data_IF_955366962403
#
_entry.id   IF_955366962403
#
_cell.length_a   1.000
_cell.length_b   1.000
_cell.length_c   1.000
_cell.angle_alpha   90.00
_cell.angle_beta   90.00
_cell.angle_gamma   90.00
#
_symmetry.space_group_name_H-M   'P 1'
#
loop_
_entity.id
_entity.type
_entity.pdbx_description
1 polymer ?
#
# COMPACT_ATOMS: atom_id res chain seq x y z
N UNK A 1 -25.27 -34.65 -0.99
CA UNK A 1 -24.48 -35.26 -1.93
C UNK A 1 -23.23 -34.37 -2.14
N UNK A 2 -22.09 -34.92 -1.92
CA UNK A 2 -20.62 -33.88 -2.08
C UNK A 2 -19.83 -34.23 -3.27
N UNK A 3 -19.53 -33.14 -3.69
CA UNK A 3 -18.47 -33.40 -5.10
C UNK A 3 -17.53 -31.75 -5.01
N UNK A 4 -16.79 -31.88 -3.96
CA UNK A 4 -15.02 -31.87 -4.68
C UNK A 4 -15.07 -31.54 -5.54
N UNK A 5 -14.34 -30.25 -5.75
CA UNK A 5 -13.31 -29.48 -6.77
C UNK A 5 -12.30 -30.22 -6.87
N UNK A 6 -12.14 -30.69 -7.69
CA UNK A 6 -11.00 -31.71 -7.87
C UNK A 6 -9.77 -30.44 -8.89
N UNK A 7 -8.63 -30.27 -7.89
CA UNK A 7 -7.49 -29.25 -8.42
C UNK A 7 -6.43 -30.39 -9.36
N UNK A 8 -6.29 -29.10 -10.15
CA UNK A 8 -5.19 -29.44 -11.60
C UNK A 8 -4.10 -29.62 -10.59
N UNK A 9 -3.62 -30.75 -10.65
CA UNK A 9 -2.36 -30.82 -9.92
C UNK A 9 -0.75 -30.79 -10.93
N UNK A 10 -0.34 -30.12 -11.33
CA UNK A 10 0.70 -29.60 -11.84
C UNK A 10 1.93 -28.83 -11.43
N UNK A 11 1.25 -28.00 -10.71
CA UNK A 11 1.95 -26.20 -10.27
C UNK A 11 2.29 -26.71 -8.63
N UNK A 12 1.26 -27.00 -8.22
CA UNK A 12 1.19 -26.94 -6.13
C UNK A 12 2.15 -27.20 -5.87
N UNK A 13 3.29 -27.99 -6.49
CA UNK A 13 4.46 -28.28 -6.16
C UNK A 13 5.47 -27.33 -5.47
N UNK A 14 5.74 -26.78 -7.20
CA UNK A 14 6.78 -25.28 -7.02
C UNK A 14 6.37 -24.46 -6.54
N UNK A 15 4.98 -24.32 -6.11
CA UNK A 15 4.44 -22.94 -6.06
C UNK A 15 4.48 -23.09 -4.15
N UNK A 16 4.12 -24.00 -3.59
CA UNK A 16 4.89 -23.85 -2.41
C UNK A 16 5.88 -23.99 -1.95
N UNK A 17 6.82 -24.02 -2.49
CA UNK A 17 8.50 -24.14 -2.59
C UNK A 17 8.59 -22.33 -2.22
N UNK A 18 7.89 -22.12 -3.54
CA UNK A 18 8.14 -20.64 -3.76
C UNK A 18 8.05 -19.96 -2.59
N UNK A 19 6.28 -19.79 -2.14
CA UNK A 19 5.89 -19.46 -0.91
C UNK A 19 6.63 -20.13 0.57
N UNK A 20 7.31 -21.13 0.38
CA UNK A 20 8.18 -21.12 1.59
C UNK A 20 8.91 -20.63 1.54
N UNK A 21 10.01 -20.41 0.78
CA UNK A 21 11.46 -19.75 0.90
C UNK A 21 10.84 -18.35 0.84
N UNK A 22 10.09 -17.99 0.15
CA UNK A 22 9.86 -16.44 0.72
C UNK A 22 9.29 -16.14 2.03
N UNK A 23 8.15 -17.36 2.25
CA UNK A 23 7.79 -16.80 3.57
C UNK A 23 9.07 -17.13 4.72
N UNK A 24 10.02 -17.82 5.00
CA UNK A 24 11.81 -18.38 5.87
C UNK A 24 12.33 -16.98 5.23
N UNK A 25 12.30 -16.51 4.46
CA UNK A 25 13.04 -15.22 4.45
C UNK A 25 12.23 -14.18 5.15
N UNK A 26 11.06 -13.82 4.94
CA UNK A 26 10.31 -12.48 5.69
C UNK A 26 10.61 -12.71 7.50
N UNK A 27 10.51 -14.12 7.63
CA UNK A 27 10.68 -14.45 9.34
C UNK A 27 12.30 -13.96 9.89
N UNK A 28 13.05 -14.34 8.86
CA UNK A 28 14.67 -13.85 9.20
C UNK A 28 14.79 -12.67 9.14
N UNK A 29 14.03 -11.80 8.58
CA UNK A 29 13.84 -10.62 8.09
C UNK A 29 13.36 -9.84 9.64
N UNK A 30 12.29 -10.16 9.61
CA UNK A 30 11.16 -9.67 11.03
C UNK A 30 12.31 -10.18 12.61
N UNK A 31 12.64 -11.63 12.57
CA UNK A 31 13.10 -11.93 13.59
C UNK A 31 14.59 -10.83 13.98
N UNK A 32 15.52 -10.88 12.50
CA UNK A 32 16.77 -9.38 12.69
C UNK A 32 16.34 -8.71 13.46
N UNK A 33 14.66 -7.95 12.92
CA UNK A 33 14.50 -6.63 13.00
C UNK A 33 13.90 -6.53 15.25
N UNK A 34 13.84 -7.90 15.23
CA UNK A 34 12.99 -8.21 17.01
C UNK A 34 11.95 -7.89 16.65
N UNK A 35 10.78 -7.91 15.67
CA UNK A 35 9.70 -7.44 15.81
C UNK A 35 8.74 -9.10 15.92
N UNK A 36 7.78 -9.46 16.55
CA UNK A 36 7.38 -10.08 16.20
C UNK A 36 5.80 -9.95 14.89
N UNK A 37 6.17 -10.94 13.89
CA UNK A 37 4.64 -11.32 12.94
C UNK A 37 5.22 -12.28 12.33
N UNK A 38 4.01 -12.32 12.43
CA UNK A 38 2.83 -13.55 11.71
C UNK A 38 2.82 -13.10 10.25
N UNK A 39 3.04 -13.73 9.09
CA UNK A 39 3.19 -13.90 7.92
C UNK A 39 2.40 -14.72 7.05
N UNK A 40 1.07 -14.27 6.46
CA UNK A 40 0.31 -15.13 5.56
C UNK A 40 0.50 -14.68 3.98
N UNK A 41 0.93 -15.69 3.50
CA UNK A 41 0.61 -15.23 1.81
C UNK A 41 -0.27 -15.94 1.12
N UNK A 42 -0.60 -15.19 0.05
CA UNK A 42 -1.55 -15.29 -0.59
C UNK A 42 -1.10 -15.49 -2.21
N UNK A 43 -0.85 -16.28 -3.02
CA UNK A 43 -0.47 -16.51 -3.99
C UNK A 43 -1.29 -17.00 -5.38
N UNK A 44 -1.47 -15.96 -6.50
CA UNK A 44 -2.54 -16.08 -7.67
C UNK A 44 -0.98 -16.07 -8.65
N UNK A 45 -1.00 -17.56 -8.83
CA UNK A 45 -0.33 -17.93 -10.08
C UNK A 45 -1.01 -17.25 -11.23
N UNK A 46 -2.21 -17.02 -11.85
CA UNK A 46 -2.81 -17.30 -13.02
C UNK A 46 -2.76 -15.58 -13.32
N UNK A 47 -2.84 -14.64 -12.30
CA UNK A 47 -2.11 -13.22 -12.47
C UNK A 47 -0.86 -12.40 -11.79
N UNK A 48 0.15 -13.60 -11.66
CA UNK A 48 1.72 -13.28 -11.22
C UNK A 48 1.21 -12.06 -9.89
N UNK A 49 0.58 -12.57 -8.80
CA UNK A 49 -0.06 -11.34 -8.06
C UNK A 49 0.38 -12.23 -6.33
N UNK A 50 1.04 -11.86 -5.52
CA UNK A 50 1.24 -12.55 -4.38
C UNK A 50 1.43 -11.13 -4.00
N UNK A 51 0.45 -11.49 -2.22
CA UNK A 51 -0.21 -10.78 -1.43
C UNK A 51 0.37 -11.44 -0.25
N UNK A 52 0.79 -10.50 0.78
CA UNK A 52 1.54 -10.59 1.87
C UNK A 52 0.65 -9.48 2.95
N UNK A 53 0.34 -10.48 3.85
CA UNK A 53 -0.07 -9.77 5.13
C UNK A 53 0.23 -10.19 6.47
N UNK A 54 0.52 -8.59 7.15
CA UNK A 54 1.19 -8.79 8.05
C UNK A 54 0.32 -8.87 9.66
N UNK A 55 0.94 -9.58 10.68
CA UNK A 55 -0.19 -9.48 12.00
C UNK A 55 0.49 -9.62 13.07
N UNK A 56 0.62 -8.58 13.69
CA UNK A 56 1.35 -8.81 15.25
C UNK A 56 1.17 -7.97 16.47
N UNK A 57 1.63 -7.72 17.22
CA UNK A 57 1.69 -6.61 18.51
C UNK A 57 2.07 -5.02 18.46
N UNK A 58 3.34 -5.49 17.73
CA UNK A 58 3.84 -4.02 16.83
C UNK A 58 3.78 -3.49 15.71
N UNK A 59 2.36 -3.74 14.87
CA UNK A 59 2.42 -3.33 13.44
C UNK A 59 2.60 -1.78 13.15
N UNK A 60 2.37 -1.10 14.22
CA UNK A 60 2.90 0.95 14.01
C UNK A 60 4.32 0.74 13.25
N UNK A 61 4.95 -0.40 13.85
CA UNK A 61 6.44 -0.21 14.20
C UNK A 61 7.02 -0.12 12.20
N UNK A 62 6.23 -1.36 12.00
CA UNK A 62 6.18 -1.73 10.52
C UNK A 62 5.48 -0.98 9.47
N UNK A 63 4.06 -0.68 9.62
CA UNK A 63 3.64 0.62 9.04
C UNK A 63 4.75 2.30 8.91
N UNK A 64 4.85 2.77 9.95
CA UNK A 64 6.06 3.97 10.35
C UNK A 64 4.98 4.81 9.90
N UNK A 65 5.96 6.06 9.70
CA UNK A 65 5.01 7.31 9.21
C UNK A 65 3.68 7.58 7.83
N UNK A 66 2.90 7.36 8.01
CA UNK A 66 2.25 7.16 6.95
C UNK A 66 2.56 6.05 5.86
N UNK A 67 3.08 4.98 6.59
CA UNK A 67 3.19 4.03 5.59
C UNK A 67 4.47 3.97 4.73
N UNK A 68 5.05 4.94 5.71
CA UNK A 68 6.83 5.29 4.30
C UNK A 68 7.63 3.72 4.55
N UNK A 69 7.13 3.57 5.97
CA UNK A 69 7.92 1.79 6.51
C UNK A 69 7.47 0.61 5.49
N UNK A 70 6.66 0.67 5.54
CA UNK A 70 5.42 -0.19 4.72
C UNK A 70 5.89 -0.01 3.17
N UNK A 71 5.91 1.09 2.55
CA UNK A 71 5.85 1.13 1.18
C UNK A 71 7.67 0.80 1.24
N UNK A 72 8.70 1.18 2.04
CA UNK A 72 9.61 0.38 1.50
C UNK A 72 9.92 -1.46 1.91
N UNK A 73 9.22 -1.80 2.83
CA UNK A 73 9.50 -2.82 3.32
C UNK A 73 8.55 -3.50 1.76
N UNK A 74 7.12 -3.19 1.38
CA UNK A 74 7.15 -3.90 0.33
C UNK A 74 7.97 -3.94 -0.84
N UNK A 75 8.87 -2.95 -1.11
CA UNK A 75 10.03 -2.30 -2.41
C UNK A 75 10.83 -4.24 -1.91
N UNK A 76 11.29 -3.77 -0.80
CA UNK A 76 12.68 -5.14 -1.08
C UNK A 76 11.75 -5.99 -1.13
N UNK A 77 10.97 -6.55 -0.49
CA UNK A 77 10.07 -7.71 -0.40
C UNK A 77 9.54 -7.92 -1.74
N UNK A 78 9.07 -7.43 -2.89
CA UNK A 78 9.19 -6.97 -4.46
C UNK A 78 10.47 -7.42 -4.67
N UNK A 79 12.06 -7.14 -4.52
CA UNK A 79 12.92 -6.87 -5.46
C UNK A 79 13.57 -8.68 -5.09
N UNK A 80 12.91 -9.09 -3.34
CA UNK A 80 13.32 -10.39 -3.36
C UNK A 80 12.71 -11.79 -4.15
N UNK A 81 11.31 -11.43 -4.45
CA UNK A 81 10.24 -12.17 -4.67
C UNK A 81 10.41 -12.16 -6.17
N UNK A 82 11.29 -11.28 -6.70
CA UNK A 82 11.34 -11.33 -8.27
C UNK A 82 12.74 -11.56 -8.97
N UNK A 83 13.64 -11.35 -7.41
CA UNK A 83 15.29 -12.08 -8.12
C UNK A 83 15.12 -13.35 -8.74
N UNK A 84 14.71 -14.63 -8.11
CA UNK A 84 14.53 -15.88 -9.00
C UNK A 84 13.17 -16.48 -9.65
N UNK A 85 12.59 -15.06 -9.94
CA UNK A 85 11.45 -15.81 -10.68
C UNK A 85 11.50 -15.64 -11.91
N UNK A 86 10.79 -16.58 -13.21
CA UNK A 86 11.17 -16.14 -14.23
C UNK A 86 9.98 -15.33 -15.18
N UNK A 87 8.93 -14.88 -14.52
CA UNK A 87 8.00 -13.77 -14.80
C UNK A 87 7.93 -13.12 -13.97
N UNK A 88 8.07 -11.70 -14.21
CA UNK A 88 7.23 -10.52 -12.61
C UNK A 88 6.25 -10.96 -12.38
N UNK A 89 6.51 -10.65 -11.18
CA UNK A 89 5.27 -11.08 -9.58
C UNK A 89 5.46 -9.91 -9.18
N UNK A 90 3.94 -9.26 -8.91
CA UNK A 90 3.56 -8.21 -8.66
C UNK A 90 3.33 -8.42 -7.04
N UNK A 91 4.31 -7.93 -6.36
CA UNK A 91 4.08 -7.86 -4.41
C UNK A 91 2.62 -6.64 -3.95
N UNK A 92 2.08 -7.50 -2.96
CA UNK A 92 1.59 -6.43 -2.78
C UNK A 92 1.35 -6.90 -1.23
N UNK A 93 2.20 -5.65 -0.35
CA UNK A 93 2.46 -5.95 1.46
C UNK A 93 1.54 -4.96 1.89
N UNK A 94 0.64 -6.04 3.12
CA UNK A 94 -0.16 -4.37 4.22
C UNK A 94 -0.34 -5.47 5.45
N UNK A 95 -0.93 -4.73 6.67
CA UNK A 95 -0.68 -5.14 8.03
C UNK A 95 -2.38 -4.14 8.37
N UNK A 96 -3.25 -5.14 9.38
CA UNK A 96 -3.97 -4.22 9.74
C UNK A 96 -5.05 -3.36 8.59
N UNK A 97 -4.71 -3.85 7.61
CA UNK A 97 -6.06 -3.39 6.18
C UNK A 97 -5.28 -1.69 6.39
N UNK A 98 -4.32 -1.12 6.60
CA UNK A 98 -4.03 0.19 7.01
C UNK A 98 -3.93 0.80 5.40
N UNK A 99 -3.54 0.30 4.57
CA UNK A 99 -3.81 0.96 3.45
C UNK A 99 -5.20 1.16 2.97
N UNK A 100 -6.43 0.93 3.43
CA UNK A 100 -7.42 1.01 2.93
C UNK A 100 -7.92 2.26 4.17
N UNK A 101 -7.37 1.72 5.19
CA UNK A 101 -7.76 3.14 6.10
C UNK A 101 -7.46 4.19 5.88
N UNK A 102 -6.04 4.36 5.43
CA UNK A 102 -5.16 5.31 5.12
C UNK A 102 -5.77 6.06 4.15
N UNK A 103 -5.83 5.41 3.01
CA UNK A 103 -7.21 5.74 1.80
C UNK A 103 -8.32 6.81 2.62
N UNK A 104 -9.07 6.15 3.31
CA UNK A 104 -10.33 6.83 4.01
C UNK A 104 -10.01 8.15 4.73
N UNK A 105 -8.65 8.06 5.58
CA UNK A 105 -8.04 9.16 6.28
C UNK A 105 -8.12 10.24 5.19
N UNK A 106 -7.51 10.01 3.54
CA UNK A 106 -6.82 10.94 3.08
C UNK A 106 -8.02 11.71 2.22
N UNK A 107 -9.32 10.86 1.95
CA UNK A 107 -10.44 11.04 1.41
C UNK A 107 -11.06 11.96 2.57
N UNK A 108 -11.42 11.84 4.25
CA UNK A 108 -11.88 12.78 4.66
C UNK A 108 -10.97 14.10 4.98
N UNK A 109 -9.61 14.18 5.03
CA UNK A 109 -8.53 14.92 4.99
C UNK A 109 -9.09 15.93 3.80
N UNK A 110 -9.27 15.57 2.97
CA UNK A 110 -9.05 16.29 0.90
C UNK A 110 -10.78 17.33 1.44
N UNK A 111 -11.98 16.89 2.02
CA UNK A 111 -12.69 16.81 2.33
C UNK A 111 -12.99 18.05 3.29
N UNK A 112 -12.32 17.71 4.11
CA UNK A 112 -12.23 19.07 5.24
C UNK A 112 -11.18 20.23 4.96
N UNK A 113 -9.87 20.41 4.04
CA UNK A 113 -9.28 20.73 3.57
C UNK A 113 -10.10 22.00 2.45
N UNK A 114 -11.26 20.96 1.61
CA UNK A 114 -11.76 21.82 0.83
C UNK A 114 -12.87 22.27 1.32
N UNK A 115 -13.55 22.21 2.43
CA UNK A 115 -14.24 22.97 3.40
C UNK A 115 -13.81 24.33 3.79
N UNK A 116 -12.56 24.23 4.52
CA UNK A 116 -11.57 25.42 5.35
C UNK A 116 -11.23 26.47 4.23
N UNK A 117 -10.74 25.80 2.81
CA UNK A 117 -10.23 26.58 1.25
C UNK A 117 -11.92 27.19 1.21
N UNK A 118 -12.91 26.91 1.15
CA UNK A 118 -14.10 27.47 1.03
C UNK A 118 -14.34 28.94 1.80
N UNK A 119 -14.03 28.01 3.07
CA UNK A 119 -14.63 29.39 4.38
C UNK A 119 -13.35 30.62 4.27
N UNK A 120 -12.32 30.14 4.16
CA UNK A 120 -11.07 31.24 4.47
C UNK A 120 -10.89 31.78 3.09
N UNK A 121 -11.21 31.12 2.28
CA UNK A 121 -10.72 32.04 0.50
C UNK A 121 -9.48 31.81 0.07
N UNK A 122 -8.93 31.22 0.73
CA UNK A 122 -7.11 31.20 0.87
C UNK A 122 -6.79 29.75 0.25
N UNK A 123 -5.56 29.77 -0.25
CA UNK A 123 -5.46 28.00 -0.56
C UNK A 123 -4.42 27.71 0.60
N UNK A 124 -4.34 26.34 0.71
CA UNK A 124 -3.70 25.29 1.47
C UNK A 124 -3.14 24.28 1.28
N UNK A 125 -2.13 24.52 1.73
CA UNK A 125 -0.74 23.56 0.71
C UNK A 125 -0.80 22.83 2.14
N UNK A 126 -0.54 21.14 1.65
CA UNK A 126 -0.67 19.72 2.44
C UNK A 126 0.50 19.55 2.77
N UNK A 127 0.67 18.57 3.27
CA UNK A 127 2.54 17.92 3.87
C UNK A 127 2.44 17.17 2.71
N UNK A 128 3.58 16.53 2.59
CA UNK A 128 4.82 16.20 1.37
C UNK A 128 3.66 15.02 1.64
N UNK A 129 3.10 14.16 0.73
CA UNK A 129 3.27 12.61 0.21
C UNK A 129 3.92 11.68 -1.23
N UNK A 130 3.19 10.54 -1.33
CA UNK A 130 4.33 9.77 -2.14
C UNK A 130 2.78 10.16 -3.33
N UNK A 131 3.30 9.85 -4.44
CA UNK A 131 2.86 9.82 -5.83
C UNK A 131 1.22 9.23 -5.59
N UNK A 132 0.64 8.57 -4.90
CA UNK A 132 -0.17 7.58 -4.72
C UNK A 132 -0.93 8.29 -3.80
N UNK A 133 -0.52 8.60 -2.58
CA UNK A 133 -1.51 9.61 -1.60
C UNK A 133 -2.10 10.93 -2.28
N UNK A 134 -1.05 11.54 -3.00
CA UNK A 134 -1.52 12.78 -4.00
C UNK A 134 -2.81 12.67 -4.98
N UNK A 135 -2.45 11.58 -5.29
CA UNK A 135 -3.53 11.12 -6.24
C UNK A 135 -5.02 10.73 -6.15
N UNK A 136 -5.01 10.04 -4.45
CA UNK A 136 -6.17 10.13 -3.78
C UNK A 136 -6.92 11.40 -3.30
N UNK A 137 -6.23 12.44 -3.09
CA UNK A 137 -6.39 13.85 -2.92
C UNK A 137 -7.36 14.43 -3.70
N UNK A 138 -6.87 14.01 -5.23
CA UNK A 138 -7.05 14.87 -6.15
C UNK A 138 -8.54 14.67 -6.65
N UNK A 139 -8.39 12.72 -6.67
CA UNK A 139 -9.76 12.18 -7.12
C UNK A 139 -10.65 12.36 -6.17
N UNK A 140 -10.13 12.56 -5.18
CA UNK A 140 -11.91 13.12 -3.91
C UNK A 140 -12.13 14.40 -4.16
N UNK A 141 -11.36 15.52 -4.54
CA UNK A 141 -11.75 16.45 -5.21
C UNK A 141 -11.52 16.74 -6.56
N UNK A 142 -11.95 15.93 -7.32
CA UNK A 142 -11.75 15.98 -8.88
C UNK A 142 -12.70 16.66 -9.02
N UNK A 143 -14.47 16.19 -8.78
CA UNK A 143 -15.88 17.10 -8.36
C UNK A 143 -15.95 18.16 -7.83
N UNK A 144 -15.75 18.53 -7.23
CA UNK A 144 -15.85 19.79 -6.68
C UNK A 144 -16.06 21.04 -6.92
N UNK A 145 -16.86 21.62 -7.26
CA UNK A 145 -17.48 22.79 -7.42
C UNK A 145 -16.93 24.32 -7.46
N UNK A 146 -16.26 24.25 -6.34
CA UNK A 146 -15.76 25.55 -5.61
C UNK A 146 -14.14 25.03 -5.71
N UNK A 147 -13.78 24.01 -5.62
CA UNK A 147 -12.09 24.32 -5.08
C UNK A 147 -11.41 23.20 -6.26
N UNK A 148 -9.97 23.34 -6.54
CA UNK A 148 -9.34 22.70 -7.33
C UNK A 148 -7.97 22.45 -6.66
N UNK A 149 -7.16 21.57 -7.29
CA UNK A 149 -5.46 20.86 -6.59
C UNK A 149 -5.13 20.89 -7.74
N UNK A 150 -3.78 20.69 -7.18
CA UNK A 150 -2.85 20.67 -7.98
C UNK A 150 -1.28 20.03 -6.94
N UNK A 151 -0.46 19.57 -7.87
CA UNK A 151 1.12 19.29 -7.15
C UNK A 151 1.86 20.28 -7.16
N UNK A 152 2.82 20.39 -6.67
CA UNK A 152 3.92 21.37 -6.55
C UNK A 152 5.29 21.08 -5.71
N UNK A 153 6.09 21.21 -6.00
CA UNK A 153 7.78 20.43 -5.85
C UNK A 153 7.93 19.36 -6.07
N UNK A 154 9.56 18.95 -6.06
CA UNK A 154 10.05 17.76 -6.05
C UNK A 154 9.84 16.32 -5.66
N UNK A 155 9.75 15.22 -5.89
CA UNK A 155 10.21 14.24 -4.88
C UNK A 155 11.56 13.98 -4.21
N UNK A 156 10.93 13.75 -3.37
CA UNK A 156 10.27 13.16 -1.89
C UNK A 156 9.30 14.40 -1.24
N UNK A 157 9.25 15.80 -1.89
CA UNK A 157 9.05 16.72 -1.31
C UNK A 157 7.63 17.24 -1.50
N UNK A 158 7.27 16.45 -2.60
CA UNK A 158 6.18 16.95 -3.78
C UNK A 158 4.58 17.01 -2.69
N UNK A 159 3.85 18.09 -2.99
CA UNK A 159 2.86 18.35 -2.25
C UNK A 159 1.48 18.52 -2.69
N UNK A 160 0.16 18.34 -2.35
CA UNK A 160 -0.66 19.13 -2.76
C UNK A 160 -1.51 20.12 -2.24
N UNK A 161 -1.63 21.15 -3.27
CA UNK A 161 -2.30 22.46 -2.63
C UNK A 161 -3.54 22.14 -3.44
N UNK A 162 -4.43 22.66 -2.51
CA UNK A 162 -5.86 23.40 -2.89
C UNK A 162 -6.68 24.75 -2.64
N UNK A 163 -6.46 25.23 -3.59
CA UNK A 163 -7.10 26.36 -3.81
C UNK A 163 -9.03 26.95 -4.24
N UNK A 164 -9.50 27.83 -4.58
CA UNK A 164 -10.73 28.06 -4.93
C UNK A 164 -10.16 27.91 -6.55
N UNK A 165 -11.58 27.54 -7.39
CA UNK A 165 -11.81 28.19 -8.79
C UNK A 165 -11.98 29.35 -8.50
N UNK A 166 -11.19 29.65 -9.92
CA UNK A 166 -11.76 31.41 -10.37
C UNK A 166 -13.10 31.03 -11.16
#
# INVERSE_FOLDING_TARGET
MKEEVQKKSSGAGKDAEIVKKKNEYLNTLFAAMKIETKVTIDYDEENCNMVFDLEGPEMGILIGKRGQTLDSLQYLVSLFVNIESESYIRVKLDTENYRARRKDTLENLAKNIAYKVKRNRKSITLESMNPYERRIIHSALQNDKYVATRSEGEEPYRKVVVYLKK
#
